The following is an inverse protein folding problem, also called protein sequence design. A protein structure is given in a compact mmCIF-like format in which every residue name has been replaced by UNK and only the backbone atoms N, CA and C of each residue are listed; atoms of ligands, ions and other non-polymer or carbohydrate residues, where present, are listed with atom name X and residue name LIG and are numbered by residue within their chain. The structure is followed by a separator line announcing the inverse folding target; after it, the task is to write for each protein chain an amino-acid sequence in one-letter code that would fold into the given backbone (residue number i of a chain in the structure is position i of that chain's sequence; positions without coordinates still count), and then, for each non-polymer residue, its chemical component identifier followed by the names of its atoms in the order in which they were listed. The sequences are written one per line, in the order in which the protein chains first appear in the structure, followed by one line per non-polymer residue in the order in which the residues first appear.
data_IF_453775515470
#
_entry.id   IF_453775515470
#
_cell.length_a   1.000
_cell.length_b   1.000
_cell.length_c   1.000
_cell.angle_alpha   90.00
_cell.angle_beta   90.00
_cell.angle_gamma   90.00
#
_symmetry.space_group_name_H-M   'P 1'
#
loop_
_entity.id
_entity.type
_entity.pdbx_description
1 polymer ?
#
# COMPACT_ATOMS: atom_id res chain seq x y z
N UNK A 1 10.73 4.49 1.27
CA UNK A 1 12.59 5.19 1.05
C UNK A 1 12.70 5.16 2.12
N UNK A 2 13.87 4.17 3.01
CA UNK A 2 14.63 4.63 4.36
C UNK A 2 15.90 5.87 4.50
N UNK A 3 15.09 6.83 5.27
CA UNK A 3 16.15 7.52 5.58
C UNK A 3 17.11 7.90 7.02
N UNK A 4 18.12 7.22 7.09
CA UNK A 4 18.52 7.04 8.42
C UNK A 4 19.66 8.12 8.92
N UNK A 5 20.18 8.90 8.43
CA UNK A 5 20.97 10.34 8.62
C UNK A 5 20.18 11.40 9.04
N UNK A 6 19.87 12.05 10.04
CA UNK A 6 19.27 13.03 10.96
C UNK A 6 19.49 13.00 12.00
N UNK A 7 20.27 13.89 12.54
CA UNK A 7 20.47 14.35 14.09
C UNK A 7 19.00 15.40 14.78
N UNK A 8 18.19 15.21 13.60
CA UNK A 8 16.75 16.20 14.70
C UNK A 8 15.83 14.92 15.49
N UNK A 9 15.42 15.69 16.72
CA UNK A 9 14.20 14.48 17.26
C UNK A 9 12.89 14.45 16.27
N UNK A 10 12.56 15.14 15.45
CA UNK A 10 12.14 15.18 14.62
C UNK A 10 12.08 13.98 13.41
N UNK A 11 13.14 12.96 13.64
CA UNK A 11 13.59 12.17 12.84
C UNK A 11 13.46 11.01 13.82
N UNK A 12 12.88 10.71 14.58
CA UNK A 12 12.46 9.21 15.43
C UNK A 12 11.37 8.54 15.43
N UNK A 13 10.34 9.53 14.83
CA UNK A 13 8.95 8.91 14.70
C UNK A 13 8.58 8.90 12.45
N UNK A 14 9.49 9.56 11.96
CA UNK A 14 9.46 9.40 10.76
C UNK A 14 10.59 9.44 10.06
N UNK A 15 11.16 7.75 9.82
CA UNK A 15 12.21 7.40 9.30
C UNK A 15 12.47 6.76 7.49
N UNK A 16 10.95 6.93 7.34
CA UNK A 16 10.55 6.83 5.94
C UNK A 16 9.69 7.48 5.50
N UNK A 17 9.78 7.34 4.09
CA UNK A 17 9.19 8.07 2.89
C UNK A 17 8.96 7.47 1.81
N UNK A 18 7.22 7.83 1.73
CA UNK A 18 6.77 6.86 0.37
C UNK A 18 7.07 7.44 -0.41
N UNK A 19 7.78 5.98 -1.82
CA UNK A 19 8.43 6.23 -2.87
C UNK A 19 6.95 4.57 -3.39
N UNK A 20 6.51 6.03 -4.37
CA UNK A 20 5.37 5.11 -5.33
C UNK A 20 6.27 5.06 -6.83
N UNK A 21 5.39 3.84 -7.21
CA UNK A 21 5.72 3.39 -8.33
C UNK A 21 4.27 3.03 -9.16
N UNK A 22 3.82 3.96 -10.08
CA UNK A 22 2.86 4.09 -10.56
C UNK A 22 2.96 3.84 -12.04
N UNK A 23 1.56 3.41 -13.13
CA UNK A 23 1.96 3.64 -14.56
C UNK A 23 2.43 4.76 -15.04
N UNK A 24 2.14 6.01 -14.83
CA UNK A 24 2.32 6.99 -15.09
C UNK A 24 4.16 7.49 -14.75
N UNK A 25 4.48 7.44 -13.44
CA UNK A 25 5.24 8.25 -12.56
C UNK A 25 5.96 7.45 -11.20
N UNK A 26 7.47 7.65 -11.32
CA UNK A 26 8.02 6.45 -10.30
C UNK A 26 8.73 7.61 -9.80
N UNK A 27 8.56 7.58 -7.92
CA UNK A 27 9.28 8.42 -7.22
C UNK A 27 8.80 8.74 -5.81
N UNK A 28 9.12 9.99 -5.44
CA UNK A 28 8.53 10.39 -4.23
C UNK A 28 8.30 11.72 -3.81
N UNK A 29 7.83 12.17 -2.74
CA UNK A 29 7.47 13.04 -1.93
C UNK A 29 7.41 13.52 -1.01
N UNK A 30 7.65 14.18 -0.21
CA UNK A 30 7.72 14.40 1.31
C UNK A 30 8.55 15.81 1.69
N UNK A 31 7.70 16.38 2.90
CA UNK A 31 7.97 17.76 3.60
C UNK A 31 9.38 17.42 4.25
N UNK A 32 10.70 17.95 4.51
CA UNK A 32 11.22 18.07 5.20
C UNK A 32 10.88 18.86 6.35
N UNK A 33 11.14 17.57 7.52
CA UNK A 33 10.88 18.53 8.80
C UNK A 33 11.73 19.34 9.41
N UNK A 34 12.74 20.15 8.64
CA UNK A 34 13.77 21.36 8.84
C UNK A 34 12.71 22.49 9.14
N UNK A 35 13.03 23.65 9.89
CA UNK A 35 12.31 24.83 10.47
C UNK A 35 11.37 25.53 9.19
N UNK A 36 12.01 25.26 7.61
CA UNK A 36 11.43 25.72 6.41
C UNK A 36 10.16 24.65 5.61
N UNK A 37 9.97 23.71 6.26
CA UNK A 37 9.17 23.16 5.79
C UNK A 37 9.23 22.24 4.18
N UNK A 38 10.03 22.33 4.16
CA UNK A 38 10.80 22.50 2.35
C UNK A 38 10.09 21.31 1.84
N UNK A 39 9.23 20.77 0.89
CA UNK A 39 9.10 20.00 0.51
C UNK A 39 9.52 19.79 -0.66
N UNK A 40 10.59 18.62 -0.66
CA UNK A 40 10.98 17.57 -2.13
C UNK A 40 10.01 16.91 -2.66
N UNK A 41 9.89 16.90 -3.81
CA UNK A 41 8.85 16.05 -4.72
C UNK A 41 10.02 15.66 -5.96
N UNK A 42 10.08 14.68 -6.15
CA UNK A 42 10.92 14.37 -7.37
C UNK A 42 10.03 13.01 -7.87
N UNK A 43 9.17 13.15 -9.34
CA UNK A 43 8.90 11.54 -9.31
C UNK A 43 9.25 12.40 -11.17
N UNK A 44 9.37 10.70 -12.00
CA UNK A 44 9.92 10.88 -13.15
C UNK A 44 8.85 9.70 -13.67
N UNK A 45 8.55 9.95 -15.12
CA UNK A 45 8.27 9.01 -16.12
C UNK A 45 8.58 7.35 -15.90
N UNK A 46 7.76 6.79 -15.69
CA UNK A 46 7.94 5.39 -15.36
C UNK A 46 8.39 4.32 -15.76
N UNK A 47 7.99 4.85 -17.79
CA UNK A 47 8.63 4.08 -19.14
C UNK A 47 10.10 4.37 -18.82
N UNK A 48 10.61 5.23 -18.39
CA UNK A 48 11.91 5.54 -18.35
C UNK A 48 12.88 5.57 -17.59
N UNK A 49 12.36 5.83 -16.17
CA UNK A 49 12.78 5.14 -14.71
C UNK A 49 13.43 3.94 -14.78
N UNK A 50 14.59 3.24 -13.96
CA UNK A 50 15.18 2.37 -14.60
C UNK A 50 15.20 1.78 -15.61
N UNK A 51 15.36 2.36 -16.66
CA UNK A 51 14.88 1.44 -18.39
C UNK A 51 13.97 0.89 -18.29
N UNK A 52 12.53 1.43 -17.70
CA UNK A 52 11.20 0.90 -17.56
C UNK A 52 11.13 -0.22 -16.36
N UNK A 53 10.28 0.37 -14.93
CA UNK A 53 10.22 -0.61 -13.86
C UNK A 53 9.06 -1.83 -14.58
N UNK A 54 9.31 -2.75 -14.31
CA UNK A 54 8.02 -4.02 -14.58
C UNK A 54 7.59 -4.15 -13.48
N UNK A 55 6.16 -4.28 -14.02
CA UNK A 55 5.20 -4.70 -12.53
C UNK A 55 6.01 -5.90 -11.81
N UNK A 56 6.43 -6.58 -11.91
CA UNK A 56 7.22 -7.77 -11.22
C UNK A 56 8.45 -7.14 -10.32
N UNK A 57 9.05 -6.48 -10.84
CA UNK A 57 10.15 -5.48 -10.13
C UNK A 57 9.23 -4.87 -9.06
N UNK A 58 8.60 -4.05 -9.31
CA UNK A 58 7.72 -3.31 -8.39
C UNK A 58 7.15 -4.39 -7.24
N UNK A 59 6.58 -5.56 -7.60
CA UNK A 59 5.71 -5.93 -6.56
C UNK A 59 6.69 -6.91 -5.55
N UNK A 60 7.90 -7.44 -6.42
CA UNK A 60 8.82 -7.85 -5.45
C UNK A 60 9.91 -7.03 -4.64
N UNK A 61 9.62 -5.60 -5.00
CA UNK A 61 10.63 -4.76 -4.04
C UNK A 61 9.43 -3.79 -2.82
N UNK A 62 8.25 -4.01 -3.12
CA UNK A 62 7.17 -3.92 -2.41
C UNK A 62 6.97 -4.99 -1.16
N UNK A 63 7.13 -6.13 -1.68
CA UNK A 63 7.12 -7.37 -0.81
C UNK A 63 8.32 -7.88 -0.04
N UNK A 64 9.59 -6.69 0.16
CA UNK A 64 10.63 -7.21 0.55
C UNK A 64 10.58 -6.74 1.90
N UNK A 65 9.73 -7.40 2.60
CA UNK A 65 9.33 -7.20 4.02
C UNK A 65 10.40 -7.53 4.96
N UNK A 66 11.62 -8.46 5.17
CA UNK A 66 12.68 -8.02 6.17
C UNK A 66 13.91 -7.17 5.86
N UNK A 67 13.95 -6.04 6.48
CA UNK A 67 15.05 -5.13 5.63
C UNK A 67 15.74 -5.27 6.97
N UNK A 68 17.25 -5.13 6.79
CA UNK A 68 18.00 -4.49 7.95
C UNK A 68 17.96 -3.20 8.66
N UNK A 69 16.79 -2.41 8.04
CA UNK A 69 16.85 -1.30 8.67
C UNK A 69 15.67 -1.13 9.25
N UNK A 70 14.98 -2.16 9.55
CA UNK A 70 13.26 -1.84 10.49
C UNK A 70 13.37 -1.43 11.49
N UNK A 71 12.48 0.12 11.08
CA UNK A 71 12.24 0.86 12.02
C UNK A 71 11.69 0.32 13.02
N UNK A 72 12.43 0.13 14.63
CA UNK A 72 11.52 -0.21 15.73
C UNK A 72 12.48 -0.85 16.67
N UNK A 73 13.27 -1.57 16.50
CA UNK A 73 14.59 -2.12 16.72
C UNK A 73 16.12 -2.43 16.26
N UNK A 74 16.67 -1.40 14.85
CA UNK A 74 17.44 -1.56 14.06
C UNK A 74 18.30 -1.08 14.98
N UNK A 75 19.33 -2.21 15.64
CA UNK A 75 20.92 -1.88 16.13
C UNK A 75 21.45 -2.64 15.19
N UNK A 76 22.77 -1.52 14.71
CA UNK A 76 23.71 -1.33 14.05
C UNK A 76 24.36 -2.82 13.86
N UNK A 77 24.21 -3.75 14.74
CA UNK A 77 24.87 -5.29 14.84
C UNK A 77 24.06 -6.30 13.87
N UNK A 78 22.60 -5.91 14.47
CA UNK A 78 21.40 -6.68 13.67
C UNK A 78 21.59 -6.30 12.12
N UNK A 79 21.85 -5.79 11.70
CA UNK A 79 22.03 -5.11 10.34
C UNK A 79 22.85 -5.50 9.88
N UNK A 80 24.18 -5.49 11.09
CA UNK A 80 25.49 -5.51 10.18
C UNK A 80 25.21 -7.61 9.94
N UNK A 81 24.62 -8.15 10.73
CA UNK A 81 24.39 -9.68 10.77
C UNK A 81 23.70 -9.76 9.58
N UNK A 82 22.90 -9.23 9.18
CA UNK A 82 21.59 -9.57 7.89
C UNK A 82 22.29 -8.79 6.31
N UNK A 83 23.00 -8.02 6.32
CA UNK A 83 23.60 -7.75 5.83
C UNK A 83 24.91 -8.68 5.66
N UNK A 84 25.87 -9.07 6.06
CA UNK A 84 26.66 -9.85 5.88
C UNK A 84 26.39 -11.83 5.73
N UNK A 85 24.72 -11.91 6.08
CA UNK A 85 24.38 -13.12 6.26
C UNK A 85 23.53 -13.26 4.42
N UNK A 86 23.40 -11.93 3.85
CA UNK A 86 22.62 -11.49 2.42
C UNK A 86 21.00 -12.12 2.90
N UNK A 87 20.99 -11.81 4.35
CA UNK A 87 19.48 -11.63 4.24
C UNK A 87 18.84 -9.92 3.79
N UNK A 88 19.23 -9.67 2.40
CA UNK A 88 18.92 -8.64 1.98
C UNK A 88 17.47 -8.35 1.28
N UNK A 89 16.51 -7.69 1.70
CA UNK A 89 14.95 -7.20 1.53
C UNK A 89 14.52 -6.03 1.50
N UNK A 90 15.80 -5.36 0.57
CA UNK A 90 15.81 -4.00 -0.03
C UNK A 90 16.32 -3.93 -1.24
N UNK A 91 15.65 -2.72 -1.88
CA UNK A 91 16.72 -2.53 -3.37
C UNK A 91 17.20 -1.40 -3.44
N UNK A 92 18.24 -1.28 -3.55
CA UNK A 92 18.95 -0.10 -4.75
C UNK A 92 18.50 0.71 -6.32
N UNK A 93 17.47 1.21 -5.42
CA UNK A 93 16.97 2.03 -6.93
C UNK A 93 17.63 3.43 -7.11
N UNK A 94 17.59 3.79 -8.24
CA UNK A 94 18.55 5.42 -8.81
C UNK A 94 17.34 6.37 -8.31
N UNK A 95 17.99 7.27 -7.87
CA UNK A 95 17.35 8.14 -7.40
C UNK A 95 16.65 9.43 -8.03
N UNK A 96 15.09 9.43 -8.41
CA UNK A 96 14.65 10.18 -8.99
C UNK A 96 15.14 11.55 -9.07
N UNK A 97 15.57 12.46 -7.78
CA UNK A 97 16.04 13.66 -7.60
C UNK A 97 17.78 13.69 -8.51
N UNK A 98 18.14 12.42 -9.25
CA UNK A 98 19.48 12.55 -9.75
C UNK A 98 19.62 12.31 -11.00
N UNK A 99 19.64 13.53 -12.00
CA UNK A 99 19.32 14.04 -13.07
C UNK A 99 20.32 12.90 -14.26
N UNK A 100 21.53 12.58 -13.93
CA UNK A 100 22.42 11.82 -14.67
C UNK A 100 22.38 9.92 -14.41
N UNK A 101 21.52 9.50 -13.67
CA UNK A 101 22.02 8.42 -12.66
C UNK A 101 19.95 7.95 -13.01
N UNK A 102 19.20 8.62 -12.61
CA UNK A 102 17.50 8.18 -12.48
C UNK A 102 17.28 6.62 -13.51
N UNK A 103 17.43 7.01 -14.67
CA UNK A 103 17.39 5.79 -16.14
C UNK A 103 17.85 4.80 -15.22
N UNK A 104 19.13 4.75 -14.74
CA UNK A 104 19.84 3.36 -14.60
C UNK A 104 19.43 2.05 -13.66
N UNK A 105 19.30 1.07 -14.23
CA UNK A 105 18.75 -0.08 -13.60
C UNK A 105 19.59 -0.07 -12.38
N UNK A 106 21.05 -0.56 -11.96
CA UNK A 106 21.97 -0.64 -11.20
C UNK A 106 22.97 0.45 -10.36
N UNK A 107 23.50 0.23 -9.46
CA UNK A 107 24.52 1.18 -9.21
C UNK A 107 25.59 0.67 -9.52
N UNK A 108 27.00 1.10 -10.43
CA UNK A 108 27.82 1.48 -11.26
C UNK A 108 28.85 0.58 -10.49
N UNK A 109 28.83 0.44 -8.83
CA UNK A 109 29.98 -0.21 -8.10
C UNK A 109 28.75 -0.32 -6.46
N UNK A 110 28.38 -1.73 -6.81
CA UNK A 110 27.23 -2.03 -5.73
C UNK A 110 28.11 -2.29 -4.24
N UNK A 111 29.77 -2.70 -4.47
CA UNK A 111 30.12 -2.75 -2.93
C UNK A 111 29.95 -1.37 -1.68
N UNK A 112 29.88 -0.46 -2.43
CA UNK A 112 29.89 0.59 -2.02
C UNK A 112 29.09 1.34 -1.43
N UNK A 113 27.52 0.97 -1.76
CA UNK A 113 26.22 1.14 -1.53
C UNK A 113 25.88 0.08 -0.40
N UNK A 114 26.83 -1.14 -0.40
CA UNK A 114 26.56 -2.55 0.62
C UNK A 114 27.57 -1.79 1.78
N UNK A 115 28.74 -0.90 1.72
CA UNK A 115 29.40 -0.51 2.92
C UNK A 115 28.49 0.47 3.34
N UNK A 116 27.42 1.38 2.73
CA UNK A 116 26.52 2.49 3.19
C UNK A 116 25.26 1.86 3.33
N UNK A 117 25.12 0.77 3.47
CA UNK A 117 23.91 -0.05 4.02
C UNK A 117 24.76 -0.27 5.36
N UNK A 118 25.74 -0.97 5.10
CA UNK A 118 26.69 -1.53 6.96
C UNK A 118 26.87 -0.22 7.81
N UNK A 119 26.82 0.70 7.41
CA UNK A 119 27.29 1.74 8.31
C UNK A 119 25.50 3.14 8.38
N UNK A 120 24.74 2.81 7.65
CA UNK A 120 23.64 3.26 8.11
C UNK A 120 23.57 4.39 7.27
N UNK A 121 24.16 4.88 6.34
CA UNK A 121 24.42 6.42 6.04
C UNK A 121 23.49 6.77 4.75
N UNK A 122 22.06 6.20 4.96
CA UNK A 122 21.13 6.49 3.69
C UNK A 122 20.73 8.03 3.72
N UNK A 123 21.51 8.84 2.59
CA UNK A 123 20.84 10.38 2.64
C UNK A 123 20.07 9.97 1.42
N UNK A 124 18.55 11.00 1.30
CA UNK A 124 18.09 11.36 0.12
C UNK A 124 18.97 12.33 -1.04
N UNK A 125 20.25 12.45 -0.74
CA UNK A 125 20.97 13.30 -1.87
C UNK A 125 21.99 12.61 -2.95
N UNK A 126 22.02 11.20 -2.18
CA UNK A 126 22.88 9.89 -2.99
C UNK A 126 22.42 9.81 -4.27
N UNK A 127 22.86 9.55 -4.85
CA UNK A 127 22.74 9.17 -6.16
C UNK A 127 21.61 8.17 -6.38
N UNK A 128 21.74 7.30 -5.66
CA UNK A 128 20.79 5.70 -5.19
C UNK A 128 20.10 6.07 -3.95
N UNK A 129 18.91 5.53 -3.92
CA UNK A 129 17.57 5.85 -2.62
C UNK A 129 17.47 3.74 -2.17
N UNK A 130 17.51 3.60 -1.25
CA UNK A 130 17.35 2.52 -0.32
C UNK A 130 15.97 1.97 -0.57
N UNK A 131 15.04 1.28 -1.27
CA UNK A 131 14.11 0.68 -0.72
C UNK A 131 13.30 -0.21 -0.54
N UNK A 132 12.58 -0.41 0.75
CA UNK A 132 11.95 -1.44 1.48
C UNK A 132 10.52 -1.86 1.08
N UNK A 133 9.93 -2.58 1.65
CA UNK A 133 8.71 -2.88 1.83
C UNK A 133 7.94 -1.62 2.26
N UNK A 134 6.75 -1.34 1.75
CA UNK A 134 5.82 -0.38 1.88
C UNK A 134 4.89 -0.43 3.43
N UNK A 135 4.80 -1.68 3.79
CA UNK A 135 4.27 -2.07 5.17
C UNK A 135 4.85 -1.32 6.43
N UNK A 136 5.86 -0.66 6.19
CA UNK A 136 6.21 0.25 7.65
C UNK A 136 6.08 1.33 7.25
N UNK A 137 5.54 2.10 6.25
CA UNK A 137 5.06 3.21 6.20
C UNK A 137 3.30 3.15 6.30
N UNK A 138 2.72 2.28 5.18
CA UNK A 138 1.11 2.11 5.05
C UNK A 138 0.96 1.03 4.40
N UNK A 139 0.46 0.05 4.48
CA UNK A 139 0.46 -1.39 4.19
C UNK A 139 -0.63 -0.75 3.37
N UNK A 140 -2.00 -0.65 2.78
CA UNK A 140 -2.93 -0.10 2.26
C UNK A 140 -2.99 0.33 1.28
N UNK A 141 -1.78 0.86 1.04
CA UNK A 141 -1.80 2.19 -0.42
C UNK A 141 -2.11 3.24 -0.84
N UNK A 142 -3.38 3.39 0.18
CA UNK A 142 -4.71 4.22 -0.01
C UNK A 142 -3.85 5.35 0.23
N UNK A 143 -2.60 5.94 0.84
CA UNK A 143 -2.00 7.24 1.12
C UNK A 143 -1.53 7.70 -0.41
N UNK A 144 -0.80 7.11 -1.34
CA UNK A 144 -0.28 7.52 -2.47
C UNK A 144 -1.49 7.70 -3.36
N UNK A 145 -2.54 6.84 -3.47
CA UNK A 145 -4.17 7.55 -3.98
C UNK A 145 -4.39 8.39 -3.94
N UNK A 146 -4.53 9.08 -2.42
CA UNK A 146 -5.63 9.80 -1.72
C UNK A 146 -4.70 11.05 -2.05
N UNK A 147 -2.68 10.96 -2.31
CA UNK A 147 -2.24 12.14 -2.71
C UNK A 147 -2.60 12.20 -4.71
N UNK A 148 -3.01 11.55 -4.79
CA UNK A 148 -3.22 11.52 -6.80
C UNK A 148 -4.51 11.73 -6.84
N UNK A 149 -5.44 12.35 -5.50
CA UNK A 149 -6.91 12.50 -5.81
C UNK A 149 -7.74 11.64 -6.77
N UNK A 150 -7.18 10.31 -6.57
CA UNK A 150 -8.64 9.46 -6.69
C UNK A 150 -9.40 9.37 -6.73
N UNK A 151 -10.30 9.47 -7.58
CA UNK A 151 -12.01 9.96 -7.59
C UNK A 151 -13.00 8.34 -7.02
N UNK A 152 -12.51 7.48 -7.18
CA UNK A 152 -12.35 5.94 -6.61
C UNK A 152 -11.54 5.34 -6.27
N UNK A 153 -11.06 4.26 -4.94
CA UNK A 153 -10.35 3.92 -4.39
C UNK A 153 -10.75 2.43 -3.93
N UNK A 154 -10.25 1.60 -4.18
CA UNK A 154 -10.75 0.12 -4.00
C UNK A 154 -9.54 -0.78 -3.41
N UNK A 155 -9.60 -0.53 -1.83
CA UNK A 155 -8.71 -0.92 -0.68
C UNK A 155 -8.81 -2.67 -0.44
N UNK A 156 -7.84 -3.28 -0.66
CA UNK A 156 -8.08 -4.60 -0.12
C UNK A 156 -6.92 -5.15 0.90
N UNK A 157 -7.92 -5.11 2.26
CA UNK A 157 -6.90 -5.30 3.44
C UNK A 157 -6.69 -6.67 3.59
N UNK A 158 -5.62 -7.57 2.94
CA UNK A 158 -5.09 -8.87 3.40
C UNK A 158 -4.34 -9.14 4.76
N UNK A 159 -4.19 -7.51 5.27
CA UNK A 159 -3.14 -8.12 6.71
C UNK A 159 -3.94 -9.03 7.60
N UNK A 160 -2.88 -9.72 8.67
CA UNK A 160 -3.41 -10.30 10.05
C UNK A 160 -4.18 -9.61 10.72
N UNK A 161 -5.57 -9.45 10.56
CA UNK A 161 -6.35 -9.03 11.39
C UNK A 161 -6.99 -9.94 12.56
N UNK A 162 -6.94 -10.71 13.45
CA UNK A 162 -7.66 -11.73 13.72
C UNK A 162 -8.44 -11.01 14.98
N UNK A 163 -8.91 -9.63 15.70
CA UNK A 163 -9.53 -9.20 16.22
C UNK A 163 -9.93 -8.05 15.24
N UNK A 164 -10.32 -7.47 13.91
CA UNK A 164 -10.85 -6.08 13.66
C UNK A 164 -10.64 -5.28 14.27
N UNK A 165 -9.21 -5.03 14.49
CA UNK A 165 -8.93 -3.73 15.15
C UNK A 165 -8.60 -3.00 13.97
N UNK A 166 -8.09 -3.42 12.89
CA UNK A 166 -8.19 -2.02 11.35
C UNK A 166 -6.92 -1.44 12.19
N UNK A 167 -5.93 -1.69 12.21
CA UNK A 167 -5.57 -0.75 12.71
C UNK A 167 -4.38 0.15 11.31
N UNK A 168 -4.52 -1.02 10.47
CA UNK A 168 -3.65 0.09 9.48
C UNK A 168 -4.63 0.72 8.32
N UNK A 169 -5.91 0.76 8.78
CA UNK A 169 -6.92 1.64 7.92
C UNK A 169 -6.72 2.63 8.70
N UNK A 170 -7.01 2.62 10.70
CA UNK A 170 -6.89 3.63 11.25
C UNK A 170 -5.72 4.65 10.77
N UNK A 171 -4.21 3.82 10.84
CA UNK A 171 -3.18 4.62 10.35
C UNK A 171 -3.28 5.24 9.27
N UNK A 172 -3.58 4.41 8.10
CA UNK A 172 -3.84 5.42 6.53
C UNK A 172 -5.09 6.61 6.23
N UNK A 173 -5.60 6.58 7.57
CA UNK A 173 -6.44 8.00 7.71
C UNK A 173 -6.09 8.88 8.29
N UNK A 174 -5.62 8.77 10.05
CA UNK A 174 -4.33 9.64 10.55
C UNK A 174 -3.57 10.48 9.25
N UNK A 175 -2.53 9.31 8.75
CA UNK A 175 -1.67 10.09 7.89
C UNK A 175 -2.39 10.63 6.59
N UNK A 176 -3.17 10.95 6.02
CA UNK A 176 -3.74 11.14 5.02
C UNK A 176 -4.28 12.53 5.50
N UNK A 177 -4.86 12.71 6.63
CA UNK A 177 -5.47 13.93 7.17
C UNK A 177 -4.10 14.98 7.76
N UNK A 178 -3.15 14.08 8.67
CA UNK A 178 -2.17 14.88 9.30
C UNK A 178 -0.92 15.72 7.44
N UNK A 179 -0.66 14.79 6.98
CA UNK A 179 -0.06 15.39 5.43
C UNK A 179 -1.03 15.91 4.90
N UNK A 180 -1.90 15.75 4.61
CA UNK A 180 -2.67 16.05 2.80
C UNK A 180 -4.29 17.32 3.77
N UNK A 181 -4.45 17.17 4.37
CA UNK A 181 -6.06 17.92 5.39
C UNK A 181 -6.96 17.13 4.68
N UNK A 182 -6.74 15.87 4.25
CA UNK A 182 -8.00 14.81 3.62
C UNK A 182 -8.69 14.36 4.45
N UNK A 183 -9.75 14.05 4.74
CA UNK A 183 -10.93 13.72 5.31
C UNK A 183 -11.10 12.19 4.78
N UNK A 184 -10.90 11.11 5.49
CA UNK A 184 -11.63 9.63 5.16
C UNK A 184 -12.94 9.27 5.86
N UNK A 185 -14.15 9.57 5.57
CA UNK A 185 -14.84 9.23 6.57
C UNK A 185 -15.77 7.76 6.10
N UNK A 186 -15.40 6.96 6.56
CA UNK A 186 -15.37 5.05 6.21
C UNK A 186 -16.20 4.72 8.32
N UNK A 187 -16.99 3.59 7.81
CA UNK A 187 -17.68 3.68 9.47
C UNK A 187 -17.09 1.91 9.48
N UNK A 188 -16.67 1.63 10.20
CA UNK A 188 -16.02 -0.29 10.25
C UNK A 188 -17.20 -1.01 10.74
N UNK A 189 -18.13 -0.34 11.24
CA UNK A 189 -19.61 -1.29 11.38
C UNK A 189 -20.11 -1.99 10.34
N UNK A 190 -19.79 -1.07 8.95
CA UNK A 190 -20.29 -2.03 7.77
C UNK A 190 -19.54 -3.53 7.33
N UNK A 191 -18.67 -3.34 8.12
CA UNK A 191 -17.89 -4.55 8.10
C UNK A 191 -18.18 -5.83 9.34
N UNK A 192 -19.07 -5.37 10.04
CA UNK A 192 -19.39 -6.76 11.27
C UNK A 192 -20.74 -7.69 10.41
N UNK A 193 -20.97 -7.49 9.56
CA UNK A 193 -22.35 -8.22 9.06
C UNK A 193 -21.76 -8.79 7.09
N UNK A 194 -20.78 -7.66 6.59
CA UNK A 194 -20.41 -7.54 5.46
C UNK A 194 -18.99 -7.91 4.78
N UNK A 195 -18.41 -7.87 3.76
CA UNK A 195 -17.05 -8.21 3.32
C UNK A 195 -16.36 -6.36 2.99
N UNK A 196 -17.47 -5.31 2.70
CA UNK A 196 -16.28 -4.29 2.49
C UNK A 196 -17.00 -3.10 3.14
N UNK A 197 -16.70 -2.22 3.63
CA UNK A 197 -17.29 -1.00 3.72
C UNK A 197 -17.16 0.44 2.93
N UNK A 198 -17.73 1.17 2.65
CA UNK A 198 -17.98 1.91 1.63
C UNK A 198 -18.08 3.54 2.53
N UNK A 199 -16.57 4.30 2.04
CA UNK A 199 -16.55 5.91 2.83
C UNK A 199 -16.26 6.73 1.58
N UNK A 200 -16.31 8.09 2.18
CA UNK A 200 -16.39 9.08 1.18
C UNK A 200 -14.80 9.44 1.52
N UNK A 201 -14.06 10.50 0.45
CA UNK A 201 -13.02 10.69 0.60
C UNK A 201 -12.89 12.29 0.57
N UNK A 202 -13.06 13.07 0.92
CA UNK A 202 -13.13 14.64 1.46
C UNK A 202 -11.71 15.51 1.05
N UNK A 203 -11.47 15.66 -0.13
CA UNK A 203 -10.37 16.60 -0.81
C UNK A 203 -10.35 18.02 -0.67
N UNK A 204 -9.59 18.87 0.04
CA UNK A 204 -9.52 20.35 0.08
C UNK A 204 -9.54 20.85 -1.43
N UNK A 205 -9.45 20.40 -1.98
CA UNK A 205 -8.88 21.42 -3.38
C UNK A 205 -9.38 20.21 -4.64
N UNK A 206 -10.17 19.16 -4.45
CA UNK A 206 -10.56 18.37 -5.80
C UNK A 206 -11.84 17.86 -5.73
N UNK A 207 -12.81 17.39 -6.60
CA UNK A 207 -13.78 16.80 -6.18
C UNK A 207 -14.07 15.32 -4.98
N UNK A 208 -14.85 15.25 -4.37
CA UNK A 208 -15.38 14.17 -3.58
C UNK A 208 -14.98 12.68 -4.05
N UNK A 209 -14.08 12.06 -3.59
CA UNK A 209 -13.41 10.48 -3.71
C UNK A 209 -14.66 9.47 -2.91
N UNK A 210 -14.55 8.56 -3.76
CA UNK A 210 -14.82 7.10 -2.65
C UNK A 210 -13.77 6.44 -2.51
N UNK A 211 -14.04 5.39 -0.61
CA UNK A 211 -13.73 4.66 -0.94
C UNK A 211 -14.29 3.37 -0.49
N UNK A 212 -13.57 2.43 -1.81
CA UNK A 212 -14.42 1.44 -1.00
C UNK A 212 -13.24 0.10 -0.21
N UNK A 213 -13.02 -0.34 1.00
CA UNK A 213 -12.48 -1.05 1.46
C UNK A 213 -13.01 -2.63 1.60
N UNK A 214 -11.89 -3.58 1.67
CA UNK A 214 -12.38 -4.79 1.92
C UNK A 214 -11.37 -5.69 2.38
N UNK A 215 -12.41 -5.93 3.60
CA UNK A 215 -11.36 -6.87 4.55
C UNK A 215 -11.92 -8.41 3.75
N UNK A 216 -11.10 -9.03 4.07
CA UNK A 216 -11.57 -10.89 4.11
C UNK A 216 -11.62 -10.96 5.27
N UNK A 217 -12.67 -12.01 5.28
CA UNK A 217 -13.65 -12.90 6.28
C UNK A 217 -14.50 -14.01 5.81
N UNK A 218 -14.99 -14.55 6.56
CA UNK A 218 -16.13 -15.36 6.26
C UNK A 218 -17.66 -15.21 7.63
N UNK A 219 -18.32 -15.47 6.55
CA UNK A 219 -19.66 -14.90 7.25
C UNK A 219 -20.41 -15.94 7.10
N UNK A 220 -20.29 -17.02 6.61
CA UNK A 220 -20.69 -18.78 6.28
C UNK A 220 -21.79 -18.85 5.34
N UNK A 221 -21.61 -17.59 4.14
CA UNK A 221 -22.66 -17.79 2.91
C UNK A 221 -21.18 -18.95 1.92
N UNK A 222 -19.72 -18.63 2.48
CA UNK A 222 -18.43 -19.09 1.23
C UNK A 222 -18.79 -20.85 1.12
N UNK A 223 -18.28 -21.10 -0.41
CA UNK A 223 -18.12 -22.30 -0.76
C UNK A 223 -17.73 -23.61 0.33
N UNK A 224 -18.51 -24.47 0.88
CA UNK A 224 -18.32 -25.43 1.55
C UNK A 224 -16.64 -25.42 2.35
N UNK A 225 -15.64 -26.09 0.75
CA UNK A 225 -14.30 -26.01 1.10
C UNK A 225 -13.64 -24.86 1.62
N UNK A 226 -13.72 -24.03 1.47
CA UNK A 226 -13.15 -22.62 2.18
C UNK A 226 -13.60 -22.55 3.78
N UNK A 227 -15.29 -23.29 4.24
CA UNK A 227 -15.70 -23.46 5.75
C UNK A 227 -14.83 -24.22 5.96
N UNK A 228 -14.90 -25.70 5.31
CA UNK A 228 -13.91 -26.85 5.80
C UNK A 228 -11.93 -26.37 6.10
N UNK A 229 -11.60 -25.36 5.28
CA UNK A 229 -10.13 -25.14 5.23
C UNK A 229 -10.06 -24.36 6.31
N UNK A 230 -11.39 -23.75 6.77
CA UNK A 230 -11.22 -22.86 8.47
C UNK A 230 -11.08 -23.95 9.57
N UNK A 231 -12.16 -24.55 9.50
CA UNK A 231 -12.21 -25.72 10.68
C UNK A 231 -10.39 -26.18 10.79
N UNK A 232 -10.05 -26.16 9.93
CA UNK A 232 -8.66 -27.18 9.98
C UNK A 232 -7.18 -26.34 9.59
N UNK A 233 -7.50 -24.90 9.74
CA UNK A 233 -6.67 -23.59 9.75
C UNK A 233 -7.34 -22.89 10.56
N UNK A 234 -7.47 -22.66 11.73
CA UNK A 234 -8.43 -21.67 12.40
C UNK A 234 -7.66 -20.12 12.52
N UNK A 235 -6.33 -19.92 11.99
CA UNK A 235 -6.47 -18.49 11.28
C UNK A 235 -6.65 -18.20 9.98
N UNK A 236 -7.23 -18.99 9.53
CA UNK A 236 -7.51 -18.46 8.36
C UNK A 236 -8.90 -17.57 8.37
N UNK A 237 -8.95 -16.36 7.60
CA UNK A 237 -8.30 -15.46 6.36
C UNK A 237 -6.73 -14.70 7.10
N UNK A 238 -6.73 -14.64 8.49
CA UNK A 238 -5.64 -13.70 9.05
C UNK A 238 -4.69 -14.78 9.39
N UNK A 239 -4.06 -15.56 8.82
CA UNK A 239 -3.12 -16.37 9.05
C UNK A 239 -1.95 -15.52 9.66
N UNK A 240 -0.74 -15.54 10.05
CA UNK A 240 0.33 -14.62 10.35
C UNK A 240 1.70 -14.58 9.39
N UNK A 241 1.50 -13.36 9.06
CA UNK A 241 2.08 -12.82 8.11
C UNK A 241 3.96 -13.23 7.86
N UNK A 242 4.35 -13.50 9.54
CA UNK A 242 5.55 -14.14 9.26
C UNK A 242 5.72 -15.47 8.42
N UNK A 243 4.67 -16.00 8.25
CA UNK A 243 4.55 -17.40 7.32
C UNK A 243 4.36 -16.75 5.86
N UNK A 244 5.70 -16.48 4.98
CA UNK A 244 5.46 -16.26 3.52
C UNK A 244 5.59 -17.19 2.54
N UNK A 245 5.57 -18.64 3.22
CA UNK A 245 5.62 -19.97 2.37
C UNK A 245 4.29 -20.94 2.21
N UNK A 246 3.85 -20.13 1.55
CA UNK A 246 2.12 -20.94 1.19
C UNK A 246 2.05 -22.17 0.46
N UNK A 247 1.85 -23.19 1.21
CA UNK A 247 1.41 -24.43 0.44
C UNK A 247 0.16 -24.12 -0.59
N UNK A 248 0.29 -25.07 -1.48
CA UNK A 248 -0.69 -24.74 -2.64
C UNK A 248 -2.05 -24.76 -2.35
N UNK A 249 -2.54 -25.29 -1.09
CA UNK A 249 -3.91 -25.69 -0.42
C UNK A 249 -4.14 -23.85 0.02
N UNK A 250 -3.33 -23.85 0.98
CA UNK A 250 -3.05 -22.45 1.31
C UNK A 250 -3.60 -21.55 0.42
N UNK A 251 -2.42 -20.92 -0.51
CA UNK A 251 -2.65 -19.76 -1.53
C UNK A 251 -4.28 -20.15 -2.28
N UNK A 252 -4.17 -21.61 -2.91
CA UNK A 252 -5.96 -22.17 -3.67
C UNK A 252 -7.19 -20.78 -2.63
N UNK A 253 -6.91 -21.09 -1.24
CA UNK A 253 -7.91 -21.00 -0.34
C UNK A 253 -8.27 -19.58 -0.05
N UNK A 254 -7.04 -18.99 -0.18
CA UNK A 254 -7.12 -17.23 -0.24
C UNK A 254 -7.31 -17.12 -1.91
N UNK A 255 -6.70 -17.37 -3.10
CA UNK A 255 -7.48 -17.22 -4.38
C UNK A 255 -9.00 -16.85 -4.41
N UNK A 256 -9.19 -18.28 -4.17
CA UNK A 256 -10.84 -18.44 -4.08
C UNK A 256 -11.61 -17.52 -3.20
N UNK A 257 -11.07 -17.35 -1.94
CA UNK A 257 -11.88 -16.51 -0.56
C UNK A 257 -12.25 -15.12 -1.85
N UNK A 258 -10.85 -14.73 -1.99
CA UNK A 258 -10.73 -13.24 -2.80
C UNK A 258 -11.66 -12.90 -4.15
N UNK A 259 -11.92 -14.61 -4.89
CA UNK A 259 -12.95 -14.68 -5.78
C UNK A 259 -14.21 -14.30 -5.27
N UNK A 260 -14.47 -14.79 -4.54
CA UNK A 260 -15.66 -14.92 -3.29
C UNK A 260 -16.20 -13.50 -3.30
N UNK A 261 -15.50 -13.04 -2.75
CA UNK A 261 -15.92 -11.56 -2.13
C UNK A 261 -15.93 -10.62 -3.05
N UNK A 262 -15.17 -10.82 -4.03
CA UNK A 262 -14.76 -9.70 -5.22
C UNK A 262 -16.13 -9.83 -5.94
N UNK A 263 -16.51 -11.16 -6.33
CA UNK A 263 -17.93 -11.18 -6.87
C UNK A 263 -19.12 -11.09 -5.91
N UNK A 264 -19.52 -11.29 -4.53
CA UNK A 264 -20.32 -10.67 -3.34
C UNK A 264 -20.45 -9.35 -3.39
N UNK A 265 -19.41 -8.61 -3.19
CA UNK A 265 -19.38 -7.25 -3.30
C UNK A 265 -19.66 -6.61 -4.83
N UNK A 266 -19.02 -6.58 -5.96
CA UNK A 266 -19.34 -6.15 -6.96
C UNK A 266 -20.22 -6.49 -8.28
N UNK A 267 -20.59 -7.82 -8.11
CA UNK A 267 -21.63 -8.36 -9.27
C UNK A 267 -23.02 -7.82 -9.67
N UNK A 268 -23.66 -7.44 -8.10
CA UNK A 268 -25.05 -7.21 -8.37
C UNK A 268 -24.82 -5.67 -8.13
N UNK A 269 -23.41 -5.10 -7.77
CA UNK A 269 -23.64 -3.50 -8.13
C UNK A 269 -23.05 -3.05 -9.60
N UNK A 270 -22.18 -3.62 -9.72
CA UNK A 270 -21.72 -3.08 -11.32
C UNK A 270 -23.09 -3.79 -12.35
N UNK A 271 -24.11 -4.38 -12.20
CA UNK A 271 -24.85 -4.48 -13.37
C UNK A 271 -25.79 -3.31 -13.39
N UNK A 272 -26.12 -3.21 -11.70
CA UNK A 272 -27.00 -1.93 -11.71
C UNK A 272 -26.36 -0.89 -11.85
N UNK A 273 -25.21 -0.65 -11.68
CA UNK A 273 -24.40 0.39 -12.33
C UNK A 273 -24.41 0.74 -13.85
N UNK A 274 -24.16 -0.38 -14.56
CA UNK A 274 -23.47 -0.42 -15.95
C UNK A 274 -25.47 0.01 -16.56
N UNK A 275 -26.61 -0.64 -15.73
CA UNK A 275 -27.91 -0.13 -16.26
C UNK A 275 -28.26 1.23 -16.27
N UNK A 276 -27.89 1.81 -15.02
CA UNK A 276 -27.89 3.21 -14.83
C UNK A 276 -27.22 4.32 -15.66
N UNK A 277 -25.71 3.89 -15.89
CA UNK A 277 -25.07 4.65 -17.03
C UNK A 277 -25.46 4.38 -17.90
N UNK A 278 -26.34 3.23 -18.89
CA UNK A 278 -26.78 3.09 -20.15
C UNK A 278 -28.21 3.94 -20.19
N UNK A 279 -29.03 4.28 -19.20
CA UNK A 279 -30.32 4.96 -19.15
C UNK A 279 -29.62 6.28 -19.17
N UNK A 280 -28.66 6.52 -18.76
CA UNK A 280 -28.27 8.19 -18.79
C UNK A 280 -27.41 8.61 -19.93
N UNK A 281 -26.97 7.65 -20.81
CA UNK A 281 -26.42 8.00 -21.99
C UNK A 281 -25.11 8.00 -21.83
N UNK A 282 -24.46 8.33 -20.69
CA UNK A 282 -22.92 7.77 -20.25
C UNK A 282 -22.24 6.84 -20.96
N UNK A 283 -20.98 7.49 -21.70
CA UNK A 283 -20.40 6.48 -22.23
C UNK A 283 -18.62 6.56 -21.42
N UNK A 284 -18.85 7.45 -20.25
CA UNK A 284 -17.48 7.31 -19.34
C UNK A 284 -17.34 5.93 -18.56
N UNK A 285 -16.02 6.00 -18.04
CA UNK A 285 -16.10 4.70 -17.09
C UNK A 285 -17.37 3.75 -16.25
N UNK A 286 -17.45 3.19 -15.92
CA UNK A 286 -18.37 2.38 -15.33
C UNK A 286 -17.89 2.75 -13.54
N UNK A 287 -16.88 2.62 -13.30
CA UNK A 287 -16.33 2.88 -11.81
C UNK A 287 -17.24 4.14 -10.76
N UNK A 288 -17.80 5.44 -11.22
CA UNK A 288 -18.21 6.22 -10.32
C UNK A 288 -19.91 5.96 -9.91
N UNK A 289 -20.76 5.20 -11.50
CA UNK A 289 -21.93 5.00 -10.75
C UNK A 289 -21.63 3.69 -9.90
N UNK A 290 -20.85 2.46 -10.19
CA UNK A 290 -20.63 1.91 -9.34
C UNK A 290 -20.46 2.30 -7.57
N UNK A 291 -19.51 3.16 -7.49
CA UNK A 291 -19.19 3.71 -6.47
C UNK A 291 -20.45 4.81 -5.76
N UNK A 292 -21.05 4.93 -6.65
CA UNK A 292 -22.84 5.24 -6.06
C UNK A 292 -23.81 4.42 -5.32
N UNK A 293 -23.99 3.12 -6.54
CA UNK A 293 -24.62 2.13 -6.42
C UNK A 293 -23.82 1.70 -4.65
N UNK A 294 -22.55 1.40 -4.11
CA UNK A 294 -22.63 1.31 -3.16
C UNK A 294 -22.06 1.43 -2.11
N UNK A 295 -22.45 2.92 -2.36
CA UNK A 295 -22.89 3.69 -1.65
C UNK A 295 -23.99 4.06 -0.68
N UNK A 296 -25.42 4.02 -2.17
CA UNK A 296 -26.44 3.99 -1.75
C UNK A 296 -27.50 2.97 -0.98
N UNK A 297 -26.27 1.78 -1.37
CA UNK A 297 -26.74 0.40 -0.46
C UNK A 297 -26.11 0.29 0.89
N UNK A 298 -25.61 1.19 1.24
CA UNK A 298 -24.78 1.66 2.77
C UNK A 298 -26.20 2.62 3.29
N UNK A 299 -26.22 3.37 2.75
CA UNK A 299 -27.49 4.22 3.03
C UNK A 299 -28.80 3.48 3.65
N UNK A 300 -29.20 2.73 2.87
CA UNK A 300 -30.75 1.76 2.97
C UNK A 300 -30.79 1.36 4.32
N UNK A 301 -31.93 1.29 5.04
CA UNK A 301 -32.09 0.70 6.29
C UNK A 301 -32.17 -0.82 6.03
N UNK A 302 -31.46 -1.29 6.66
CA UNK A 302 -31.72 -3.27 6.81
C UNK A 302 -33.34 -3.72 6.89
#
# INVERSE_FOLDING_TARGET
MNLVAGKQLAWQERRAAAFAFTPLASGYSFILPDEKGLLLSHYRPTAEYMEGVWMGSAMAISGAAASPNMGYHSSPALTFLMTVFNVRLGHWSPNPANERHWTRHDPPFGGIYLLSELFGRTQHSSPFVYLSDGGHFENLGIYELVRRRCACIVAVDAGQDANSQFDDLGNAIRKCYADFGVVIDIHAEDLESGYSAVGRVFYPDAPEGCLIYIKPRLTGSEPADLLNYKCTHPGFPHESTADQWFNESQFESYRKLGHYIGKAVFDAALIEATQRQEMAGDHGPVLPWLCEILRERRDEPA
#
